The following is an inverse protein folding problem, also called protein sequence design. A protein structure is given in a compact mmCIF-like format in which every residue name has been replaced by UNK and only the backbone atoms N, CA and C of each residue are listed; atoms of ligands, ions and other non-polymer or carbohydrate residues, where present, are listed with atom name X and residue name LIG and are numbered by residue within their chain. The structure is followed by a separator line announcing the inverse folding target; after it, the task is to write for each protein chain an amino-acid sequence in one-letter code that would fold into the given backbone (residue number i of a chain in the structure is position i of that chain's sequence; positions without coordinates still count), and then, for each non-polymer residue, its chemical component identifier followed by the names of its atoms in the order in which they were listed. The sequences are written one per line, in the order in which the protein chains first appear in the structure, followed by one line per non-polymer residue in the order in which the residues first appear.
data_IF_449116890961
#
_entry.id   IF_449116890961
#
_cell.length_a   1.000
_cell.length_b   1.000
_cell.length_c   1.000
_cell.angle_alpha   90.00
_cell.angle_beta   90.00
_cell.angle_gamma   90.00
#
_symmetry.space_group_name_H-M   'P 1'
#
loop_
_entity.id
_entity.type
_entity.pdbx_description
1 polymer ?
#
# COMPACT_ATOMS: atom_id res chain seq x y z
N UNK A 1 7.79 -4.04 16.28
CA UNK A 1 6.69 -2.68 16.65
C UNK A 1 8.36 -1.86 17.32
N UNK A 2 8.75 -0.87 16.30
CA UNK A 2 10.11 -0.28 16.69
C UNK A 2 9.81 0.80 16.42
N UNK A 3 8.46 1.36 16.10
CA UNK A 3 8.50 2.98 15.87
C UNK A 3 8.92 3.43 17.38
N UNK A 4 9.37 4.71 16.74
CA UNK A 4 9.79 5.62 15.73
C UNK A 4 11.06 5.17 15.00
N UNK A 5 11.70 3.91 15.28
CA UNK A 5 13.27 3.98 14.45
C UNK A 5 13.07 3.18 13.51
N UNK A 6 11.85 2.21 13.57
CA UNK A 6 11.48 1.71 12.60
C UNK A 6 10.20 2.40 11.66
N UNK A 7 9.55 2.37 10.29
CA UNK A 7 8.70 2.87 9.44
C UNK A 7 7.46 2.16 10.44
N UNK A 8 6.06 2.95 10.38
CA UNK A 8 5.11 2.10 11.06
C UNK A 8 4.56 1.39 9.46
N UNK A 9 3.93 0.30 9.35
CA UNK A 9 3.58 -0.91 8.48
C UNK A 9 2.14 0.10 7.88
N UNK A 10 2.00 0.60 6.77
CA UNK A 10 0.42 0.88 6.20
C UNK A 10 0.35 0.73 5.44
N UNK A 11 -0.93 0.29 5.47
CA UNK A 11 -2.07 -0.28 4.10
C UNK A 11 -3.46 0.33 4.03
N UNK A 12 -3.51 0.02 3.09
CA UNK A 12 -5.19 0.60 2.54
C UNK A 12 -6.06 -1.01 2.78
N UNK A 13 -6.98 -0.29 3.34
CA UNK A 13 -8.28 -1.44 3.90
C UNK A 13 -9.11 -0.94 3.01
N UNK A 14 -10.04 -0.17 2.57
CA UNK A 14 -10.83 0.10 1.81
C UNK A 14 -11.14 1.42 0.87
N UNK A 15 -11.24 1.93 -0.11
CA UNK A 15 -11.80 0.94 -1.26
C UNK A 15 -10.57 0.04 -2.08
N UNK A 16 -11.14 -0.35 -2.81
CA UNK A 16 -10.10 -0.93 -3.69
C UNK A 16 -9.64 -0.39 -4.63
N UNK A 17 -8.60 -0.09 -4.56
CA UNK A 17 -7.82 1.12 -5.66
C UNK A 17 -6.66 0.47 -6.89
N UNK A 18 -6.59 1.28 -7.94
CA UNK A 18 -5.95 0.80 -8.93
C UNK A 18 -5.19 1.99 -8.98
N UNK A 19 -3.83 1.57 -9.01
CA UNK A 19 -2.55 2.93 -9.74
C UNK A 19 -2.13 3.41 -7.84
N UNK A 20 -1.36 4.63 -7.73
CA UNK A 20 -1.30 5.22 -6.70
C UNK A 20 -0.33 4.76 -5.72
N UNK A 21 0.28 3.80 -6.23
CA UNK A 21 1.61 3.08 -5.96
C UNK A 21 1.13 2.02 -4.94
N UNK A 22 -0.35 1.60 -4.70
CA UNK A 22 -0.62 0.83 -4.40
C UNK A 22 -1.03 -0.63 -5.03
N UNK A 23 -0.26 -1.67 -3.71
CA UNK A 23 -0.04 -3.23 -4.38
C UNK A 23 -1.01 -4.12 -4.18
N UNK A 24 -1.09 -5.19 -4.70
CA UNK A 24 -1.87 -6.48 -4.51
C UNK A 24 -2.17 -6.51 -2.64
N UNK A 25 -3.27 -6.45 -2.13
CA UNK A 25 -3.81 -6.53 -0.53
C UNK A 25 -3.71 -5.43 0.12
N UNK A 26 -3.27 -4.46 -0.83
CA UNK A 26 -3.47 -2.88 -0.14
C UNK A 26 -2.22 -2.63 0.68
N UNK A 27 -0.94 -2.97 0.46
CA UNK A 27 0.28 -2.21 1.08
C UNK A 27 0.85 -1.28 -0.38
N UNK A 28 1.37 -0.05 0.65
CA UNK A 28 2.00 1.12 -0.51
C UNK A 28 3.16 0.96 -0.68
N UNK A 29 3.56 1.35 -1.69
CA UNK A 29 5.41 0.89 -2.55
C UNK A 29 5.47 2.54 -2.05
N UNK A 30 6.07 3.41 -1.03
CA UNK A 30 6.11 4.59 -0.75
C UNK A 30 8.15 4.21 -0.41
N UNK A 31 8.83 4.99 -0.80
CA UNK A 31 10.39 5.08 -0.21
C UNK A 31 10.36 5.35 1.35
N UNK A 32 9.69 6.38 2.04
CA UNK A 32 9.04 6.59 3.01
C UNK A 32 8.99 5.43 3.93
N UNK A 33 8.45 4.61 3.97
CA UNK A 33 7.78 3.84 4.30
C UNK A 33 8.70 2.18 4.24
N UNK A 34 10.20 2.78 3.79
CA UNK A 34 11.05 1.61 3.75
C UNK A 34 12.47 2.00 4.74
N UNK A 35 12.99 0.80 5.45
CA UNK A 35 14.14 1.01 6.13
C UNK A 35 14.93 2.50 6.17
N UNK A 36 15.25 1.81 4.35
CA UNK A 36 15.93 3.04 4.12
C UNK A 36 15.64 4.89 3.80
N UNK A 37 14.17 5.11 3.80
CA UNK A 37 14.12 6.19 3.08
C UNK A 37 13.27 6.56 4.49
N UNK A 38 12.65 5.87 5.50
CA UNK A 38 12.84 6.06 6.72
C UNK A 38 13.32 7.28 7.71
N UNK A 39 13.09 7.79 8.12
CA UNK A 39 13.30 8.86 9.37
C UNK A 39 12.79 9.23 10.65
N UNK A 40 13.41 8.74 11.70
CA UNK A 40 12.02 9.12 13.39
C UNK A 40 12.04 10.48 13.39
N UNK A 41 12.89 11.14 12.59
CA UNK A 41 12.02 12.81 12.66
C UNK A 41 10.51 13.11 11.77
N UNK A 42 10.19 12.34 10.96
CA UNK A 42 8.64 12.42 10.21
C UNK A 42 7.77 12.20 11.38
N UNK A 43 7.40 13.38 11.45
CA UNK A 43 5.89 13.31 12.12
C UNK A 43 4.52 12.23 11.11
N UNK A 44 3.77 11.67 12.11
CA UNK A 44 2.46 11.24 11.47
C UNK A 44 1.46 11.74 10.56
N UNK A 45 1.49 13.09 10.82
CA UNK A 45 0.80 14.07 9.96
C UNK A 45 1.57 14.12 8.92
N UNK A 46 3.22 14.33 8.48
CA UNK A 46 3.19 14.61 7.69
C UNK A 46 3.70 13.03 6.62
N UNK A 47 3.99 11.52 7.40
CA UNK A 47 3.47 10.59 6.66
C UNK A 47 1.84 10.78 5.82
N UNK A 48 0.84 10.76 6.74
CA UNK A 48 -0.64 10.70 6.34
C UNK A 48 -0.45 11.54 5.12
N UNK A 49 0.25 13.30 4.99
CA UNK A 49 -0.22 13.78 3.85
C UNK A 49 0.88 13.16 2.67
N UNK A 50 1.92 12.84 2.65
CA UNK A 50 2.31 12.35 1.69
C UNK A 50 2.26 11.09 1.24
N UNK A 51 1.31 10.45 2.23
CA UNK A 51 0.56 9.25 1.26
C UNK A 51 -0.68 9.76 0.38
N UNK A 52 -1.42 10.99 1.05
CA UNK A 52 -2.82 11.24 0.22
C UNK A 52 -2.11 11.91 -0.87
N UNK A 53 -1.03 12.87 -0.98
CA UNK A 53 -0.50 13.31 -2.45
C UNK A 53 0.07 12.16 -3.28
N UNK A 54 0.65 10.69 -2.64
CA UNK A 54 1.31 10.01 -3.62
C UNK A 54 0.26 9.31 -4.11
N UNK A 55 -0.84 9.03 -3.40
CA UNK A 55 -2.32 8.49 -4.22
C UNK A 55 -2.98 9.55 -5.34
N UNK A 56 -2.71 10.78 -5.51
CA UNK A 56 -2.84 11.41 -6.34
C UNK A 56 -2.28 11.53 -7.46
N UNK A 57 -0.91 11.95 -6.97
CA UNK A 57 0.42 11.59 -7.97
C UNK A 57 0.33 10.25 -8.89
N UNK A 58 0.02 9.33 -7.86
CA UNK A 58 -0.01 7.77 -8.54
C UNK A 58 -1.45 7.60 -9.41
N UNK A 59 -2.10 8.29 -10.06
CA UNK A 59 -3.20 8.46 -10.41
C UNK A 59 -4.06 7.37 -9.92
N UNK A 60 -4.39 7.43 -8.86
CA UNK A 60 -5.30 6.38 -7.97
C UNK A 60 -6.42 6.37 -8.37
N UNK A 61 -7.16 4.88 -8.74
CA UNK A 61 -8.49 5.11 -9.25
C UNK A 61 -9.29 3.93 -8.29
N UNK A 62 -10.63 4.13 -7.61
CA UNK A 62 -11.17 3.24 -7.36
C UNK A 62 -12.23 2.50 -8.04
N UNK A 63 -11.76 1.16 -7.78
CA UNK A 63 -12.15 -0.44 -8.55
C UNK A 63 -13.35 -0.18 -7.84
N UNK A 64 -14.41 0.10 -8.68
CA UNK A 64 -16.00 0.13 -8.40
C UNK A 64 -16.27 -1.62 -8.73
N UNK A 65 -16.51 -2.58 -7.68
CA UNK A 65 -16.88 -4.37 -8.68
C UNK A 65 -17.76 -3.94 -9.00
N UNK A 66 -17.65 -4.30 -10.27
CA UNK A 66 -18.53 -4.34 -11.27
C UNK A 66 -20.12 -5.02 -11.42
N UNK A 67 -21.39 -4.31 -10.78
CA UNK A 67 -22.77 -4.84 -10.82
C UNK A 67 -23.11 -4.81 -12.62
N UNK A 68 -22.61 -6.16 -12.69
CA UNK A 68 -22.87 -6.79 -14.05
C UNK A 68 -22.55 -8.00 -14.51
N UNK A 69 -23.11 -8.92 -14.35
CA UNK A 69 -23.09 -10.22 -15.11
C UNK A 69 -22.77 -11.56 -14.74
N UNK A 70 -23.89 -12.44 -14.39
CA UNK A 70 -23.71 -13.45 -13.61
C UNK A 70 -22.97 -14.45 -14.71
N UNK A 71 -21.84 -14.42 -13.60
CA UNK A 71 -21.01 -15.87 -14.61
C UNK A 71 -19.38 -15.70 -14.16
N UNK A 72 -19.01 -15.04 -13.19
CA UNK A 72 -17.68 -15.54 -13.04
C UNK A 72 -17.41 -15.09 -11.24
N UNK A 73 -17.63 -16.14 -10.21
CA UNK A 73 -17.52 -15.75 -9.06
C UNK A 73 -15.99 -16.42 -9.69
N UNK A 74 -15.25 -15.78 -9.88
CA UNK A 74 -13.76 -15.64 -9.81
C UNK A 74 -12.94 -14.92 -8.69
N UNK A 75 -12.83 -15.83 -7.67
CA UNK A 75 -11.61 -15.53 -6.18
C UNK A 75 -11.10 -14.11 -6.01
N UNK A 76 -10.84 -14.33 -4.26
CA UNK A 76 -10.30 -13.32 -3.80
C UNK A 76 -9.25 -12.28 -3.98
N UNK A 77 -9.61 -12.01 -5.60
CA UNK A 77 -8.53 -11.33 -5.86
C UNK A 77 -8.71 -9.64 -5.91
N UNK A 78 -9.65 -9.31 -5.19
CA UNK A 78 -10.01 -7.86 -4.59
C UNK A 78 -10.16 -7.98 -3.66
N UNK A 79 -9.60 -8.39 -2.61
CA UNK A 79 -10.32 -8.54 -1.21
C UNK A 79 -8.79 -7.21 -0.07
N UNK A 80 -8.45 -6.67 0.55
CA UNK A 80 -7.42 -6.19 0.78
C UNK A 80 -6.98 -7.09 2.70
N UNK A 81 -6.20 -7.13 2.55
CA UNK A 81 -6.11 -7.53 3.79
C UNK A 81 -4.10 -8.06 4.77
N UNK A 82 -3.97 -7.52 5.69
CA UNK A 82 -3.07 -7.41 6.78
C UNK A 82 -2.09 -8.45 5.93
N UNK A 83 -1.97 -9.68 5.79
CA UNK A 83 -1.72 -10.90 5.60
C UNK A 83 -0.83 -10.36 3.87
N UNK A 84 -2.07 -10.59 3.16
CA UNK A 84 -1.53 -10.00 2.00
C UNK A 84 -0.57 -8.33 2.07
N UNK A 85 -1.22 -7.42 2.35
CA UNK A 85 -0.20 -6.48 2.53
C UNK A 85 1.25 -6.20 3.00
N UNK A 86 1.50 -8.10 3.97
CA UNK A 86 2.63 -7.77 4.61
C UNK A 86 3.53 -8.78 3.57
N UNK A 87 2.68 -9.68 2.55
CA UNK A 87 3.46 -10.39 1.61
C UNK A 87 3.90 -9.54 0.90
N UNK A 88 3.24 -8.40 0.13
CA UNK A 88 3.64 -7.56 -1.07
C UNK A 88 4.69 -7.01 -0.41
N UNK A 89 4.74 -6.22 0.53
CA UNK A 89 5.72 -5.36 1.72
C UNK A 89 7.00 -6.23 1.54
N UNK A 90 7.40 -7.49 1.91
CA UNK A 90 8.55 -8.10 1.99
C UNK A 90 9.04 -8.16 0.75
N UNK A 91 8.23 -8.90 -0.20
CA UNK A 91 8.34 -8.80 -1.85
C UNK A 91 9.49 -7.61 -2.35
N UNK A 92 8.70 -6.45 -1.59
CA UNK A 92 9.00 -5.28 -2.14
C UNK A 92 10.42 -4.58 -1.60
N UNK A 93 10.68 -5.08 -0.02
CA UNK A 93 11.78 -4.34 0.01
C UNK A 93 12.66 -5.50 -0.18
N UNK A 94 13.14 -6.56 -0.76
CA UNK A 94 13.87 -7.51 -1.37
C UNK A 94 14.34 -6.89 -2.30
N UNK A 95 13.58 -6.34 -3.36
CA UNK A 95 13.78 -5.78 -4.75
C UNK A 95 14.63 -4.70 -4.37
N UNK A 96 14.11 -3.49 -3.33
CA UNK A 96 15.21 -2.48 -3.09
C UNK A 96 16.01 -2.67 -2.59
N UNK A 97 16.26 -3.99 -1.67
CA UNK A 97 17.58 -3.90 -0.67
C UNK A 97 18.82 -4.73 -1.47
N UNK A 98 18.63 -4.91 -2.87
CA UNK A 98 19.47 -5.57 -3.90
C UNK A 98 20.18 -3.92 -4.76
N UNK A 99 19.73 -3.19 -4.97
CA UNK A 99 20.08 -2.13 -5.75
C UNK A 99 20.74 -1.50 -4.49
#
# INVERSE_FOLDING_TARGET
ESYPFEPPFVRVVHPIISGGYVLVGGAICMELLTKQGWSSAYTVEAVIMQISATLVKGKARIQFQSGGGAGKVCNNQGQYSLARAQQSFKSLVQIHEKN
#
